data_IF_722903322910
#
_entry.id   IF_722903322910
#
_cell.length_a   1.000
_cell.length_b   1.000
_cell.length_c   1.000
_cell.angle_alpha   90.00
_cell.angle_beta   90.00
_cell.angle_gamma   90.00
#
_symmetry.space_group_name_H-M   'P 1'
#
loop_
_entity.id
_entity.type
_entity.pdbx_description
1 polymer ?
#
# COMPACT_ATOMS: atom_id res chain seq x y z
N UNK A 1 -3.33 -5.19 2.96
CA UNK A 1 -2.34 -4.09 3.80
C UNK A 1 -2.37 -4.63 5.36
N UNK A 2 -4.16 -4.52 5.86
CA UNK A 2 -4.86 -4.68 7.34
C UNK A 2 -3.87 -6.24 7.63
N UNK A 3 -4.40 -7.00 6.63
CA UNK A 3 -3.59 -8.96 7.39
C UNK A 3 -2.79 -8.52 7.94
N UNK A 4 -1.67 -8.14 7.39
CA UNK A 4 0.05 -7.98 7.41
C UNK A 4 -0.02 -6.79 9.31
N UNK A 5 -1.03 -5.91 9.21
CA UNK A 5 -1.18 -5.30 10.50
C UNK A 5 -1.35 -6.42 11.59
N UNK A 6 -2.63 -7.00 11.63
CA UNK A 6 -3.15 -8.23 12.48
C UNK A 6 -1.99 -9.56 12.64
N UNK A 7 -1.02 -9.68 11.97
CA UNK A 7 -0.12 -10.71 11.90
C UNK A 7 0.96 -9.65 12.89
N UNK A 8 1.92 -9.09 12.57
CA UNK A 8 2.57 -8.37 13.53
C UNK A 8 1.86 -7.68 14.61
N UNK A 9 0.79 -7.28 15.09
CA UNK A 9 -0.25 -7.47 16.37
C UNK A 9 -0.05 -9.09 16.98
N UNK A 10 -1.01 -9.51 16.68
CA UNK A 10 -0.70 -11.48 17.05
C UNK A 10 0.92 -11.57 17.64
N UNK A 11 1.84 -11.31 16.78
CA UNK A 11 3.19 -11.62 17.03
C UNK A 11 3.65 -10.47 18.41
N UNK A 12 3.48 -9.63 18.41
CA UNK A 12 3.61 -8.89 19.52
C UNK A 12 2.88 -9.06 21.25
N UNK A 13 1.93 -9.50 20.48
CA UNK A 13 0.65 -10.02 22.06
C UNK A 13 1.54 -11.38 22.28
N UNK A 14 2.49 -11.82 21.64
CA UNK A 14 3.19 -13.66 21.90
C UNK A 14 4.68 -13.21 22.80
N UNK A 15 4.91 -11.87 22.75
CA UNK A 15 6.15 -11.53 23.36
C UNK A 15 7.22 -10.95 22.42
N UNK A 16 6.73 -10.78 20.94
CA UNK A 16 8.07 -10.75 20.05
C UNK A 16 8.14 -9.08 20.12
N UNK A 17 9.44 -8.69 19.77
CA UNK A 17 9.68 -6.92 19.50
C UNK A 17 8.79 -6.68 18.71
N UNK A 18 8.00 -5.23 17.92
CA UNK A 18 7.11 -5.42 17.17
C UNK A 18 8.14 -4.86 16.03
N UNK A 19 9.38 -4.55 15.83
CA UNK A 19 10.10 -4.72 14.56
C UNK A 19 10.14 -5.74 13.99
N UNK A 20 10.20 -6.71 14.57
CA UNK A 20 10.49 -8.26 13.88
C UNK A 20 9.10 -8.48 13.68
N UNK A 21 7.90 -7.67 13.66
CA UNK A 21 6.53 -7.77 13.11
C UNK A 21 6.72 -7.74 11.43
N UNK A 22 7.59 -7.05 10.92
CA UNK A 22 7.42 -6.26 9.41
C UNK A 22 7.72 -7.30 8.83
N UNK A 23 9.29 -8.20 8.79
CA UNK A 23 9.57 -9.09 8.16
C UNK A 23 8.94 -10.13 8.12
N UNK A 24 8.22 -10.22 9.35
CA UNK A 24 7.83 -12.33 9.59
C UNK A 24 5.78 -11.32 8.49
N UNK A 25 5.30 -10.42 8.85
CA UNK A 25 4.04 -9.78 8.16
C UNK A 25 4.88 -10.23 6.30
N UNK A 26 5.67 -9.75 6.05
CA UNK A 26 5.92 -9.43 5.12
C UNK A 26 6.24 -11.24 4.28
N UNK A 27 6.61 -11.96 5.12
CA UNK A 27 6.94 -13.17 4.45
C UNK A 27 5.60 -14.00 4.30
N UNK A 28 4.85 -14.16 5.56
CA UNK A 28 3.27 -14.45 5.89
C UNK A 28 2.43 -14.25 4.52
N UNK A 29 2.47 -12.69 4.35
CA UNK A 29 1.63 -11.92 2.81
C UNK A 29 2.35 -12.31 1.91
N UNK A 30 3.35 -12.58 1.73
CA UNK A 30 4.07 -13.29 0.41
C UNK A 30 3.25 -15.01 0.36
N UNK A 31 3.30 -15.90 0.89
CA UNK A 31 2.48 -17.13 0.76
C UNK A 31 0.64 -16.79 0.57
N UNK A 32 0.09 -15.81 1.79
CA UNK A 32 -0.82 -15.64 1.19
C UNK A 32 -1.46 -15.37 -0.32
N UNK A 33 -0.37 -14.21 -0.70
CA UNK A 33 -0.77 -13.55 -1.81
C UNK A 33 -0.25 -14.89 -3.11
N UNK A 34 0.61 -15.31 -2.79
CA UNK A 34 0.56 -16.65 -3.79
C UNK A 34 -0.47 -17.47 -3.72
N UNK A 35 -0.94 -17.94 -2.42
CA UNK A 35 -2.19 -18.85 -2.78
C UNK A 35 -3.48 -18.22 -3.00
N UNK A 36 -3.56 -16.82 -2.61
CA UNK A 36 -4.64 -16.27 -3.52
C UNK A 36 -4.74 -16.03 -4.97
N UNK A 37 -3.33 -15.75 -5.67
CA UNK A 37 -2.49 -15.89 -6.71
C UNK A 37 -3.28 -17.22 -7.54
N UNK A 38 -3.26 -18.14 -6.60
CA UNK A 38 -3.37 -19.64 -7.78
C UNK A 38 -4.65 -20.29 -7.68
N UNK A 39 -5.01 -19.76 -6.32
CA UNK A 39 -6.44 -19.90 -6.05
C UNK A 39 -8.21 -19.42 -7.15
N UNK A 40 -7.58 -17.84 -7.34
CA UNK A 40 -8.49 -17.12 -7.92
C UNK A 40 -7.85 -16.08 -9.15
N UNK A 41 -6.34 -15.58 -8.80
CA UNK A 41 -6.25 -14.55 -10.09
C UNK A 41 -5.93 -15.39 -11.15
N UNK A 42 -5.27 -16.71 -11.19
CA UNK A 42 -5.06 -17.11 -11.98
C UNK A 42 -6.12 -17.61 -13.21
N UNK A 43 -6.96 -18.19 -12.41
CA UNK A 43 -8.39 -18.38 -13.19
C UNK A 43 -8.93 -17.11 -14.10
N UNK A 44 -8.91 -15.83 -13.82
CA UNK A 44 -9.59 -14.62 -13.85
C UNK A 44 -8.39 -13.94 -14.62
N UNK A 45 -6.94 -13.79 -14.84
CA UNK A 45 -6.35 -13.56 -15.65
C UNK A 45 -6.63 -13.98 -17.37
N UNK A 46 -6.60 -12.89 -17.91
CA UNK A 46 -6.81 -12.84 -19.13
C UNK A 46 -8.51 -13.11 -19.73
N UNK A 47 -9.17 -12.96 -18.48
CA UNK A 47 -10.79 -12.47 -18.95
C UNK A 47 -10.92 -10.91 -18.86
N UNK A 48 -12.37 -10.80 -19.11
CA UNK A 48 -12.49 -9.04 -18.97
C UNK A 48 -12.34 -8.69 -17.59
N UNK A 49 -11.94 -7.33 -17.75
CA UNK A 49 -11.46 -6.35 -16.12
C UNK A 49 -12.44 -6.43 -15.73
N UNK A 50 -13.87 -6.34 -15.91
CA UNK A 50 -14.99 -6.29 -15.17
C UNK A 50 -15.18 -7.73 -14.19
N UNK A 51 -14.76 -8.98 -14.82
CA UNK A 51 -14.47 -10.21 -14.23
C UNK A 51 -13.48 -10.15 -13.22
N UNK A 52 -12.14 -9.61 -13.59
CA UNK A 52 -10.73 -9.84 -12.63
C UNK A 52 -11.09 -8.48 -11.54
N UNK A 53 -12.29 -7.32 -11.76
CA UNK A 53 -12.49 -6.27 -10.65
C UNK A 53 -13.14 -7.03 -9.67
N UNK A 54 -14.15 -7.75 -9.92
CA UNK A 54 -14.85 -8.48 -9.16
C UNK A 54 -14.60 -9.65 -8.68
N UNK A 55 -13.61 -10.43 -9.12
CA UNK A 55 -13.02 -11.32 -8.20
C UNK A 55 -12.20 -10.74 -7.12
N UNK A 56 -11.26 -9.32 -7.57
CA UNK A 56 -10.48 -8.95 -6.32
C UNK A 56 -11.17 -8.34 -5.50
N UNK A 57 -11.99 -7.75 -5.69
CA UNK A 57 -13.32 -7.24 -4.61
C UNK A 57 -13.77 -7.80 -3.99
N UNK A 58 -14.38 -9.40 -4.17
CA UNK A 58 -15.33 -10.63 -3.40
C UNK A 58 -13.64 -11.14 -2.59
N UNK A 59 -12.47 -11.18 -2.97
CA UNK A 59 -11.20 -11.64 -2.04
C UNK A 59 -11.22 -11.08 -0.82
N UNK A 60 -11.54 -9.19 -1.32
CA UNK A 60 -11.41 -8.13 -0.39
C UNK A 60 -12.18 -8.33 0.90
N UNK A 61 -13.44 -8.52 0.50
CA UNK A 61 -14.39 -8.74 1.30
C UNK A 61 -14.54 -9.86 2.11
N UNK A 62 -13.88 -11.51 1.80
CA UNK A 62 -13.55 -12.24 2.02
C UNK A 62 -12.48 -12.50 3.41
N UNK A 63 -11.78 -11.27 2.70
CA UNK A 63 -10.27 -11.43 4.10
C UNK A 63 -10.62 -10.34 5.11
N UNK A 64 -11.43 -9.64 4.72
CA UNK A 64 -11.72 -8.68 5.72
C UNK A 64 -12.55 -9.09 7.03
N UNK A 65 -14.18 -9.75 6.04
CA UNK A 65 -14.56 -11.13 7.15
C UNK A 65 -13.54 -12.07 7.67
N UNK A 66 -12.85 -12.87 7.29
CA UNK A 66 -11.89 -13.65 8.12
C UNK A 66 -11.09 -13.09 9.12
N UNK A 67 -10.90 -12.29 9.05
CA UNK A 67 -10.27 -11.33 10.48
C UNK A 67 -11.37 -10.46 10.95
N UNK A 68 -12.33 -10.18 10.67
CA UNK A 68 -13.15 -10.16 11.53
C UNK A 68 -13.71 -11.09 12.61
N UNK A 69 -13.98 -12.51 12.21
CA UNK A 69 -14.13 -13.98 12.61
C UNK A 69 -13.15 -14.24 13.68
N UNK A 70 -11.29 -14.15 13.15
CA UNK A 70 -10.69 -14.28 13.67
C UNK A 70 -10.20 -13.53 14.88
N UNK A 71 -10.21 -12.23 14.94
CA UNK A 71 -10.01 -11.14 15.95
C UNK A 71 -10.87 -10.22 16.49
N UNK A 72 -11.97 -10.11 16.01
CA UNK A 72 -13.15 -9.50 16.32
C UNK A 72 -13.34 -8.18 15.67
N UNK A 73 -14.01 -7.27 16.03
CA UNK A 73 -14.37 -6.16 15.28
C UNK A 73 -13.71 -4.73 16.03
N UNK A 74 -12.94 -4.74 17.23
CA UNK A 74 -12.21 -4.06 17.69
C UNK A 74 -11.18 -3.67 17.63
N UNK A 75 -10.81 -2.29 17.73
CA UNK A 75 -9.73 -1.72 17.02
C UNK A 75 -8.16 -2.22 17.76
N UNK A 76 -7.78 -2.29 16.57
CA UNK A 76 -6.06 -3.31 17.48
C UNK A 76 -5.37 -2.04 17.34
N UNK A 77 -4.32 -1.81 18.47
CA UNK A 77 -2.75 -0.95 18.13
C UNK A 77 -2.06 -1.67 19.09
N UNK A 78 -0.50 -1.58 18.59
CA UNK A 78 0.25 -2.08 19.13
C UNK A 78 1.07 -0.63 20.21
N UNK A 79 0.70 -0.84 21.15
CA UNK A 79 1.82 0.08 22.31
C UNK A 79 2.87 -0.53 22.30
N UNK A 80 3.77 0.87 21.52
CA UNK A 80 5.24 1.22 21.46
C UNK A 80 5.48 2.07 22.89
N UNK A 81 5.70 1.53 24.17
CA UNK A 81 6.36 2.49 25.44
C UNK A 81 7.65 2.94 24.84
N UNK A 82 7.84 4.00 23.86
CA UNK A 82 8.69 4.66 23.46
C UNK A 82 8.62 5.64 23.80
N UNK A 83 9.19 6.48 24.45
CA UNK A 83 9.43 8.47 24.87
C UNK A 83 8.76 9.37 23.68
N UNK A 84 7.75 10.02 24.32
CA UNK A 84 7.86 11.73 23.00
C UNK A 84 9.08 12.30 23.02
N UNK A 85 9.71 12.38 21.56
CA UNK A 85 10.83 13.03 21.56
C UNK A 85 10.26 14.99 21.60
N UNK A 86 10.78 15.34 22.77
CA UNK A 86 10.04 16.69 22.60
C UNK A 86 10.91 17.88 22.39
N UNK A 87 10.85 18.51 20.93
CA UNK A 87 11.73 19.52 20.30
C UNK A 87 11.08 21.13 20.35
N UNK A 88 11.93 22.23 20.93
CA UNK A 88 11.42 23.33 21.13
C UNK A 88 10.50 23.67 22.34
N UNK A 89 10.96 22.83 23.77
CA UNK A 89 10.47 23.15 24.71
C UNK A 89 8.65 23.04 24.74
N UNK A 90 8.63 22.02 24.25
CA UNK A 90 6.98 21.19 24.01
C UNK A 90 6.48 21.29 23.17
N UNK A 91 6.80 22.30 22.22
CA UNK A 91 5.74 22.98 20.59
C UNK A 91 5.72 22.01 19.83
N UNK A 92 6.55 20.93 19.62
CA UNK A 92 6.66 19.74 18.62
C UNK A 92 6.87 18.28 19.44
N UNK A 93 5.52 17.78 19.49
CA UNK A 93 5.71 16.53 20.06
C UNK A 93 5.95 15.51 19.11
N UNK A 94 6.67 14.93 18.78
CA UNK A 94 7.11 13.94 17.89
C UNK A 94 7.30 12.06 18.43
N UNK A 95 6.33 11.42 18.56
CA UNK A 95 6.22 10.19 19.13
C UNK A 95 7.23 9.16 18.27
N UNK A 96 8.05 8.74 18.75
CA UNK A 96 9.64 7.77 18.10
C UNK A 96 8.88 6.95 17.62
N UNK A 97 7.97 6.52 17.60
CA UNK A 97 7.11 5.05 16.70
C UNK A 97 6.57 5.98 15.54
N UNK A 98 6.28 7.09 15.28
CA UNK A 98 6.19 7.86 13.73
C UNK A 98 7.48 7.72 13.08
N UNK A 99 8.41 8.03 14.32
CA UNK A 99 9.82 8.12 13.27
C UNK A 99 10.37 6.70 12.37
N UNK A 100 10.10 5.57 13.76
CA UNK A 100 10.61 4.54 13.21
C UNK A 100 9.63 4.04 11.86
N UNK A 101 8.37 3.90 12.10
CA UNK A 101 7.74 4.04 10.93
C UNK A 101 8.15 5.01 9.56
N UNK A 102 8.73 5.92 9.88
CA UNK A 102 8.83 6.60 8.38
C UNK A 102 10.45 5.88 8.19
N UNK A 103 11.22 5.43 8.76
CA UNK A 103 12.59 4.85 8.55
C UNK A 103 12.30 3.96 8.11
N UNK A 104 11.41 3.06 8.43
CA UNK A 104 10.97 1.32 7.79
C UNK A 104 10.05 1.80 6.66
N UNK A 105 9.15 2.59 6.73
CA UNK A 105 8.60 2.60 5.36
C UNK A 105 9.54 3.32 3.95
N UNK A 106 10.71 3.76 4.43
CA UNK A 106 11.51 4.51 3.76
C UNK A 106 12.37 3.22 3.45
N UNK A 107 12.82 2.30 4.04
CA UNK A 107 14.14 1.38 3.93
C UNK A 107 13.00 0.02 3.11
N UNK A 108 11.83 0.30 3.15
CA UNK A 108 11.08 -0.52 2.48
C UNK A 108 10.97 -0.17 1.10
N UNK A 109 10.56 0.80 1.00
CA UNK A 109 10.37 1.52 -0.96
C UNK A 109 12.15 1.31 -1.52
N UNK A 110 12.74 1.94 -0.51
CA UNK A 110 14.00 1.64 -1.26
C UNK A 110 14.74 0.35 -1.70
N UNK A 111 14.16 -0.45 -0.33
CA UNK A 111 14.51 -1.85 -0.79
C UNK A 111 13.77 -2.30 -2.37
N UNK A 112 12.85 -2.29 -2.56
CA UNK A 112 11.31 -2.46 -3.87
C UNK A 112 12.09 -1.57 -4.98
N UNK A 113 12.86 -0.99 -4.74
CA UNK A 113 13.05 -0.13 -6.22
C UNK A 113 14.25 -0.26 -6.32
N UNK A 114 15.45 -1.03 -5.15
CA UNK A 114 16.81 -1.72 -5.88
C UNK A 114 16.59 -2.89 -6.17
N UNK A 115 15.35 -3.74 -5.90
CA UNK A 115 15.12 -4.78 -6.00
C UNK A 115 14.28 -4.79 -7.47
N UNK A 116 13.81 -4.41 -8.00
CA UNK A 116 12.67 -3.78 -9.87
C UNK A 116 14.27 -3.19 -10.12
N UNK A 117 15.22 -2.55 -10.14
CA UNK A 117 15.96 -2.10 -10.92
C UNK A 117 17.51 -2.95 -11.14
N UNK A 118 17.83 -3.90 -10.11
CA UNK A 118 18.74 -4.83 -10.23
C UNK A 118 18.81 -6.02 -10.65
N UNK A 119 17.51 -6.78 -10.02
CA UNK A 119 17.02 -8.06 -10.13
C UNK A 119 16.78 -8.51 -11.71
N UNK A 120 17.16 -10.04 -11.73
CA UNK A 120 16.54 -10.42 -13.38
C UNK A 120 14.71 -10.77 -13.10
N UNK A 121 14.20 -10.96 -11.91
CA UNK A 121 13.08 -10.79 -12.17
C UNK A 121 12.62 -9.33 -12.21
N UNK A 122 12.84 -8.48 -11.18
CA UNK A 122 12.46 -6.94 -11.87
C UNK A 122 12.26 -6.74 -13.31
N UNK A 123 13.75 -6.87 -14.13
CA UNK A 123 12.94 -6.98 -15.36
C UNK A 123 12.60 -7.71 -16.09
N UNK A 124 12.07 -9.00 -15.73
CA UNK A 124 11.23 -9.97 -16.42
C UNK A 124 9.84 -9.02 -16.49
N UNK A 125 9.69 -8.72 -14.78
CA UNK A 125 8.45 -7.82 -14.41
C UNK A 125 8.23 -6.73 -15.42
N UNK A 126 9.20 -5.82 -15.53
CA UNK A 126 8.87 -4.74 -16.37
C UNK A 126 9.29 -4.99 -17.97
N UNK A 127 9.54 -6.19 -18.29
CA UNK A 127 9.69 -6.61 -19.69
C UNK A 127 7.72 -7.29 -20.03
N UNK A 128 7.30 -8.06 -19.01
CA UNK A 128 6.33 -8.76 -19.25
C UNK A 128 5.03 -7.68 -19.37
N UNK A 129 5.10 -6.50 -18.50
CA UNK A 129 4.41 -5.24 -18.66
C UNK A 129 4.25 -4.35 -19.22
N UNK A 130 5.54 -4.49 -19.92
CA UNK A 130 5.44 -3.81 -21.59
C UNK A 130 4.91 -4.34 -22.54
N UNK A 131 5.00 -5.77 -22.56
CA UNK A 131 4.36 -6.64 -23.92
C UNK A 131 4.74 -7.96 -23.26
N UNK A 132 3.69 -8.69 -23.01
CA UNK A 132 3.54 -9.98 -22.29
C UNK A 132 3.65 -10.96 -23.42
N UNK A 133 3.24 -10.72 -24.72
CA UNK A 133 3.34 -11.58 -25.70
C UNK A 133 4.99 -11.85 -26.61
N UNK A 134 5.45 -10.41 -26.18
CA UNK A 134 6.80 -10.40 -26.77
C UNK A 134 8.17 -10.63 -25.72
N UNK A 135 7.56 -10.67 -24.13
CA UNK A 135 8.02 -11.60 -23.14
C UNK A 135 8.69 -13.10 -23.14
N UNK A 136 7.24 -13.84 -23.62
CA UNK A 136 6.72 -15.05 -23.95
C UNK A 136 8.16 -15.49 -24.65
N UNK A 137 8.09 -14.62 -26.22
CA UNK A 137 8.95 -15.35 -27.14
C UNK A 137 10.41 -15.26 -26.79
N UNK A 138 10.69 -13.94 -26.13
CA UNK A 138 11.97 -13.99 -25.52
C UNK A 138 12.72 -15.07 -24.21
N UNK A 139 11.85 -16.00 -24.21
CA UNK A 139 11.62 -17.20 -22.98
C UNK A 139 11.05 -16.85 -21.81
N UNK A 140 10.76 -15.90 -21.37
CA UNK A 140 10.09 -15.70 -20.04
C UNK A 140 9.13 -15.78 -19.68
N UNK A 141 9.24 -16.83 -18.92
CA UNK A 141 8.16 -17.57 -18.16
C UNK A 141 6.83 -16.19 -17.50
N UNK A 142 5.84 -15.46 -18.36
CA UNK A 142 4.78 -14.67 -17.89
C UNK A 142 3.73 -15.58 -16.64
N UNK A 143 3.82 -16.49 -16.45
CA UNK A 143 2.95 -16.99 -15.40
C UNK A 143 3.43 -16.81 -14.24
N UNK A 144 5.03 -17.13 -14.32
CA UNK A 144 5.99 -17.22 -12.92
C UNK A 144 5.99 -15.63 -12.94
N UNK A 145 6.19 -15.23 -13.45
CA UNK A 145 6.30 -13.45 -13.36
C UNK A 145 5.00 -12.96 -12.70
N UNK A 146 3.77 -13.08 -13.27
CA UNK A 146 2.84 -12.56 -12.25
C UNK A 146 2.24 -13.19 -10.70
N UNK A 147 2.83 -14.51 -10.71
CA UNK A 147 2.07 -15.09 -9.51
C UNK A 147 3.28 -14.41 -8.24
N UNK A 148 4.56 -13.92 -8.84
CA UNK A 148 5.75 -13.84 -7.95
C UNK A 148 5.24 -12.54 -7.53
N UNK A 149 4.57 -11.35 -8.98
CA UNK A 149 4.56 -9.74 -8.81
C UNK A 149 3.42 -9.56 -7.85
N UNK A 150 2.47 -10.64 -8.03
CA UNK A 150 1.29 -10.86 -6.82
C UNK A 150 1.61 -11.09 -5.47
N UNK A 151 2.78 -11.94 -5.36
CA UNK A 151 2.88 -12.29 -3.85
C UNK A 151 4.08 -11.24 -3.31
N UNK A 152 4.47 -10.60 -4.24
CA UNK A 152 5.44 -9.78 -3.69
C UNK A 152 4.47 -8.25 -3.13
N UNK A 153 3.45 -7.84 -4.34
CA UNK A 153 2.54 -6.97 -4.09
C UNK A 153 1.93 -6.79 -2.92
N UNK A 154 1.63 -8.53 -2.08
CA UNK A 154 0.56 -8.85 -1.00
C UNK A 154 1.84 -8.98 -0.04
N UNK A 155 3.20 -9.06 -0.30
CA UNK A 155 4.10 -9.00 0.76
C UNK A 155 4.24 -7.26 1.17
N UNK A 156 4.43 -6.49 0.53
CA UNK A 156 4.91 -5.10 0.55
C UNK A 156 3.59 -4.40 1.15
N UNK A 157 2.44 -5.51 0.95
CA UNK A 157 1.00 -4.46 1.41
C UNK A 157 1.17 -5.07 2.78
N UNK A 158 1.62 -6.18 3.01
CA UNK A 158 1.85 -6.70 4.13
C UNK A 158 2.53 -6.07 5.36
N UNK A 159 3.60 -5.69 4.77
CA UNK A 159 4.36 -4.63 5.61
C UNK A 159 4.33 -3.78 5.86
N UNK A 160 3.68 -2.90 5.28
CA UNK A 160 2.95 -1.74 5.39
C UNK A 160 2.08 -1.49 6.27
N UNK A 161 1.33 -2.71 6.29
CA UNK A 161 -0.13 -2.82 7.33
C UNK A 161 0.93 -2.95 8.91
N UNK A 162 1.76 -3.93 8.77
CA UNK A 162 2.99 -4.27 10.13
C UNK A 162 2.75 -2.83 10.94
N UNK A 163 3.59 -1.63 9.60
CA UNK A 163 4.28 -0.30 10.18
C UNK A 163 3.05 0.62 10.27
N UNK A 164 1.38 0.08 9.67
CA UNK A 164 0.36 1.39 10.08
C UNK A 164 -0.06 0.73 11.74
N UNK A 165 0.04 -0.52 11.70
CA UNK A 165 -0.54 -0.76 13.48
C UNK A 165 0.38 -0.39 14.16
N UNK A 166 1.58 -0.36 14.19
CA UNK A 166 2.99 0.73 15.11
C UNK A 166 2.38 2.12 15.55
N UNK A 167 2.30 2.82 14.67
CA UNK A 167 1.23 4.00 14.50
C UNK A 167 0.12 4.51 14.07
N UNK A 168 -0.70 3.79 14.22
CA UNK A 168 -2.11 3.87 14.29
C UNK A 168 -2.86 2.73 14.46
N UNK A 169 -4.32 3.16 14.81
CA UNK A 169 -5.41 1.86 15.64
C UNK A 169 -5.67 1.18 13.98
N UNK A 170 -5.87 -0.10 14.05
CA UNK A 170 -6.34 -1.35 12.75
C UNK A 170 -7.78 -1.38 13.22
N UNK A 171 -8.61 -1.67 11.65
CA UNK A 171 -9.50 -2.54 12.12
C UNK A 171 -9.79 -3.26 11.23
N UNK A 172 -10.81 -4.24 10.84
CA UNK A 172 -10.75 -5.06 10.12
C UNK A 172 -11.07 -4.20 8.33
N UNK A 173 -11.98 -3.35 8.91
CA UNK A 173 -12.60 -2.96 7.68
C UNK A 173 -11.80 -1.46 6.87
N UNK A 174 -11.10 -1.08 7.81
CA UNK A 174 -9.86 -0.10 7.46
C UNK A 174 -9.30 0.29 6.11
N UNK A 175 -9.60 -1.46 5.37
CA UNK A 175 -8.72 -1.74 4.35
C UNK A 175 -8.79 -1.39 2.91
N UNK A 176 -10.36 -0.69 3.28
CA UNK A 176 -11.00 0.33 1.85
C UNK A 176 -10.53 1.78 2.24
N UNK A 177 -10.72 2.13 3.30
CA UNK A 177 -9.96 3.69 3.44
C UNK A 177 -9.04 3.77 2.84
N UNK A 178 -7.60 2.64 3.69
CA UNK A 178 -6.55 2.73 2.58
C UNK A 178 -6.30 2.47 1.31
N UNK A 179 -7.10 1.80 0.91
CA UNK A 179 -7.29 1.34 -0.30
C UNK A 179 -7.32 2.72 -1.58
N UNK A 180 -8.68 3.79 -0.80
CA UNK A 180 -9.11 4.95 -1.87
C UNK A 180 -7.83 6.13 -1.64
N UNK A 181 -6.85 5.80 -0.60
CA UNK A 181 -5.62 7.04 -0.32
C UNK A 181 -4.69 6.37 -1.19
N UNK A 182 -4.54 4.99 -1.65
CA UNK A 182 -3.14 4.56 -2.12
C UNK A 182 -3.45 4.82 -3.31
N UNK A 183 -4.80 4.82 -4.30
CA UNK A 183 -5.38 5.11 -5.39
C UNK A 183 -4.90 6.55 -5.51
N UNK A 184 -5.61 7.36 -4.78
CA UNK A 184 -5.57 8.89 -4.42
C UNK A 184 -3.93 9.21 -4.90
N UNK A 185 -2.99 8.84 -4.31
CA UNK A 185 -1.71 9.19 -4.62
C UNK A 185 -1.13 8.73 -5.52
N UNK A 186 -1.29 7.45 -6.12
CA UNK A 186 -0.85 6.89 -7.12
C UNK A 186 -1.23 7.52 -8.80
N UNK A 187 -2.75 7.97 -8.57
CA UNK A 187 -3.52 8.77 -9.62
C UNK A 187 -2.63 10.15 -9.39
N UNK A 188 -2.52 10.29 -8.58
CA UNK A 188 -1.76 12.35 -8.40
C UNK A 188 -0.42 11.90 -8.76
N UNK A 189 0.59 11.22 -8.64
CA UNK A 189 2.01 10.56 -8.81
C UNK A 189 2.15 10.25 -10.81
N UNK A 190 1.16 9.24 -10.68
CA UNK A 190 0.87 9.14 -12.43
C UNK A 190 1.62 7.14 -12.41
N UNK A 191 1.13 6.47 -13.24
CA UNK A 191 1.22 4.94 -13.07
C UNK A 191 2.83 4.40 -13.34
N UNK A 192 3.89 4.29 -12.77
CA UNK A 192 5.04 3.87 -13.16
C UNK A 192 5.97 4.77 -12.38
N UNK A 193 5.75 6.28 -12.05
CA UNK A 193 6.67 7.06 -11.25
C UNK A 193 6.98 6.63 -10.04
N UNK A 194 7.59 6.23 -9.09
CA UNK A 194 7.98 5.90 -7.73
C UNK A 194 8.65 6.77 -7.10
N UNK A 195 9.10 8.12 -7.87
CA UNK A 195 9.67 9.21 -7.37
C UNK A 195 8.63 9.97 -6.78
N UNK A 196 7.59 9.77 -7.77
CA UNK A 196 5.90 10.98 -8.28
C UNK A 196 5.05 10.45 -7.01
N UNK A 197 4.81 8.90 -6.69
CA UNK A 197 4.18 8.32 -5.52
C UNK A 197 4.98 8.97 -4.07
N UNK A 198 6.24 8.87 -4.09
CA UNK A 198 6.92 9.21 -2.42
C UNK A 198 6.71 10.64 -2.26
N UNK A 199 6.83 11.04 -3.20
CA UNK A 199 6.46 12.84 -3.19
C UNK A 199 5.05 13.37 -3.09
N UNK A 200 3.77 12.58 -4.09
CA UNK A 200 2.53 12.64 -3.89
C UNK A 200 1.69 12.10 -2.29
N UNK A 201 3.08 10.98 -2.10
CA UNK A 201 1.86 10.55 -0.55
C UNK A 201 2.75 11.57 0.73
N UNK A 202 3.80 12.06 0.54
CA UNK A 202 4.40 12.85 1.61
C UNK A 202 3.32 14.43 1.36
N UNK A 203 3.09 15.05 -0.05
CA UNK A 203 2.08 16.06 -0.43
C UNK A 203 0.53 15.98 0.32
N UNK A 204 0.45 14.43 -0.06
CA UNK A 204 -1.50 14.43 0.31
C UNK A 204 -1.38 14.51 1.85
N UNK A 205 0.07 13.81 2.61
CA UNK A 205 -0.31 13.33 4.46
C UNK A 205 -0.24 14.67 4.75
N UNK A 206 0.89 15.67 4.13
CA UNK A 206 0.56 17.28 4.64
C UNK A 206 -0.62 17.71 4.71
N UNK A 207 -0.56 17.72 3.49
CA UNK A 207 -2.63 18.41 3.19
C UNK A 207 -3.74 18.29 3.86
N UNK A 208 -3.52 16.33 4.28
CA UNK A 208 -4.51 15.71 5.20
C UNK A 208 -4.55 16.49 6.77
N UNK A 209 -2.83 16.41 6.92
CA UNK A 209 -2.94 17.01 8.41
C UNK A 209 -3.47 18.38 8.68
N UNK A 210 -2.67 19.17 7.50
CA UNK A 210 -3.05 20.82 7.73
C UNK A 210 -5.11 21.07 7.79
N UNK A 211 -5.23 19.79 6.69
CA UNK A 211 -6.73 20.31 6.82
C UNK A 211 -7.53 19.23 8.06
N UNK A 212 -6.92 18.84 8.94
CA UNK A 212 -8.05 17.86 10.15
C UNK A 212 -7.47 18.88 10.75
N UNK A 213 -6.17 19.99 10.92
CA UNK A 213 -5.84 20.67 11.94
C UNK A 213 -7.08 21.93 11.78
N UNK A 214 -7.41 22.51 10.44
CA UNK A 214 -8.39 23.97 10.00
C UNK A 214 -9.95 23.47 10.53
N UNK A 215 -10.29 22.23 9.86
CA UNK A 215 -11.67 21.60 9.92
C UNK A 215 -12.02 20.28 10.64
N UNK A 216 -11.03 20.02 11.76
CA UNK A 216 -11.42 19.00 12.44
C UNK A 216 -11.45 17.80 11.73
N UNK A 217 -10.79 16.74 12.86
CA UNK A 217 -10.27 15.41 12.21
C UNK A 217 -10.93 14.43 11.49
N UNK A 218 -12.84 14.42 11.80
CA UNK A 218 -13.54 13.95 11.43
C UNK A 218 -13.95 14.53 9.27
N UNK A 219 -13.30 15.02 9.03
CA UNK A 219 -13.09 15.50 7.44
C UNK A 219 -11.82 15.28 6.96
N UNK A 220 -10.52 14.41 7.28
CA UNK A 220 -9.48 13.98 7.16
C UNK A 220 -10.09 13.09 6.00
N UNK A 221 -10.84 11.96 6.52
CA UNK A 221 -11.63 11.65 4.67
C UNK A 221 -12.24 12.19 3.50
N UNK A 222 -12.48 13.10 4.25
CA UNK A 222 -13.25 14.24 2.77
C UNK A 222 -12.58 14.95 1.70
N UNK A 223 -11.14 15.65 2.94
CA UNK A 223 -10.19 16.44 1.95
C UNK A 223 -9.15 15.50 1.39
N UNK A 224 -8.94 13.72 1.40
CA UNK A 224 -8.24 13.02 0.55
C UNK A 224 -9.30 12.70 -0.69
N UNK A 225 -10.35 12.51 -0.69
CA UNK A 225 -11.20 12.88 -1.59
C UNK A 225 -11.38 13.77 -2.32
N UNK A 226 -11.65 14.70 -2.06
CA UNK A 226 -11.55 16.44 -2.65
C UNK A 226 -10.48 16.98 -3.22
N UNK A 227 -9.24 16.08 -2.71
CA UNK A 227 -7.86 16.52 -3.41
C UNK A 227 -7.39 15.31 -4.59
N UNK A 228 -8.07 14.39 -4.30
CA UNK A 228 -8.24 13.36 -5.80
C UNK A 228 -9.31 13.77 -7.02
N UNK A 229 -10.62 14.75 -6.39
CA UNK A 229 -11.03 15.34 -7.59
C UNK A 229 -10.40 16.31 -8.05
N UNK A 230 -9.72 17.48 -7.57
CA UNK A 230 -8.79 18.03 -7.98
C UNK A 230 -7.29 17.91 -8.71
N UNK A 231 -6.60 16.92 -8.32
CA UNK A 231 -5.70 16.36 -8.95
C UNK A 231 -6.54 15.79 -10.09
N UNK A 232 -7.63 15.12 -10.74
CA UNK A 232 -7.89 14.85 -11.46
C UNK A 232 -8.22 16.16 -12.27
N UNK A 233 -9.12 16.68 -12.08
CA UNK A 233 -9.35 18.19 -12.79
C UNK A 233 -8.03 18.97 -13.59
N UNK A 234 -6.84 18.89 -12.93
CA UNK A 234 -6.00 19.54 -13.36
C UNK A 234 -5.40 18.40 -13.94
N UNK A 235 -5.38 17.42 -13.89
CA UNK A 235 -4.63 16.63 -15.10
C UNK A 235 -5.55 16.59 -16.45
N UNK A 236 -6.54 16.48 -16.21
CA UNK A 236 -7.71 16.65 -17.75
C UNK A 236 -7.42 18.00 -18.29
N UNK A 237 -6.93 18.89 -17.47
CA UNK A 237 -6.90 20.59 -17.94
C UNK A 237 -5.56 20.26 -18.83
N UNK A 238 -4.20 19.67 -18.27
CA UNK A 238 -3.27 19.24 -18.91
C UNK A 238 -3.00 19.08 -19.69
N UNK A 239 -3.92 17.65 -20.17
CA UNK A 239 -4.09 17.26 -21.11
C UNK A 239 -4.98 17.41 -21.96
N UNK A 240 -5.72 18.40 -22.24
CA UNK A 240 -6.44 19.04 -22.94
C UNK A 240 -5.57 20.23 -23.87
N UNK A 241 -4.83 20.66 -22.92
CA UNK A 241 -3.70 21.90 -23.53
C UNK A 241 -2.79 21.25 -23.80
N UNK A 242 -2.18 19.92 -23.98
CA UNK A 242 -1.42 19.04 -24.87
C UNK A 242 -1.85 18.93 -26.29
N UNK A 243 -3.05 18.73 -26.18
CA UNK A 243 -4.20 18.38 -27.42
C UNK A 243 -3.87 19.00 -28.20
N UNK A 244 -4.21 20.58 -27.82
CA UNK A 244 -4.56 21.51 -29.03
C UNK A 244 -3.16 22.43 -29.24
N UNK A 245 -2.06 21.80 -28.77
CA UNK A 245 -0.70 22.62 -28.92
C UNK A 245 0.09 21.43 -29.86
N UNK A 246 -1.03 20.54 -30.68
CA UNK A 246 -0.49 19.11 -31.42
C UNK A 246 -1.64 19.50 -32.86
N UNK A 247 -2.28 20.25 -32.81
CA UNK A 247 -3.53 21.19 -33.83
C UNK A 247 -2.65 21.84 -34.11
#
# INVERSE_FOLDING_TARGET
GISGGYVAWWLTQKGMPPLFGVPIAFIVMWGVGWLIYKLVISRVIGRDLFTSLLATFGVAIMMAQLLNLMFGSDTQSIKLDYETLYFFDGFVDVPIAKLIGVVMAASLATGVILFMKRSRMGQAIRATAQNPRAARVMGIDTEKVYSFTFSLNAAICGAAGAIIVMVWLIQPFYGITYSIRSFVIVTAAGLGNLPGVIAAGLGIGVMEQYGAHIFGIGYQQAIAVLLLLLVLLVRLAQQRRNRQVLE
#
